data_IF_005580251681
#
_entry.id   IF_005580251681
#
_cell.length_a   1.000
_cell.length_b   1.000
_cell.length_c   1.000
_cell.angle_alpha   90.00
_cell.angle_beta   90.00
_cell.angle_gamma   90.00
#
_symmetry.space_group_name_H-M   'P 1'
#
loop_
_entity.id
_entity.type
_entity.pdbx_description
1 polymer ?
#
# COMPACT_ATOMS: atom_id res chain seq x y z
N UNK A 1 70.55 50.82 -5.41
CA UNK A 1 69.75 50.38 -4.45
C UNK A 1 68.31 50.04 -4.99
N UNK A 2 67.97 48.75 -5.35
CA UNK A 2 67.07 48.44 -6.23
C UNK A 2 65.67 48.00 -5.33
N UNK A 3 64.70 48.38 -4.99
CA UNK A 3 63.74 48.88 -4.19
C UNK A 3 62.33 47.66 -4.41
N UNK A 4 62.80 46.48 -3.88
CA UNK A 4 61.60 45.48 -4.34
C UNK A 4 60.73 46.10 -3.48
N UNK A 5 59.32 46.27 -4.07
CA UNK A 5 58.05 46.06 -3.67
C UNK A 5 57.91 44.80 -3.60
N UNK A 6 57.61 44.05 -2.52
CA UNK A 6 56.90 42.71 -2.47
C UNK A 6 54.97 42.94 -2.51
N UNK A 7 54.73 42.92 -3.72
CA UNK A 7 53.12 42.75 -4.12
C UNK A 7 52.45 41.24 -3.04
N UNK A 8 51.74 41.70 -2.28
CA UNK A 8 50.79 40.85 -1.74
C UNK A 8 49.88 40.71 -2.11
N UNK A 9 50.04 39.46 -3.07
CA UNK A 9 48.54 38.48 -3.65
C UNK A 9 47.83 38.53 -2.45
N UNK A 10 46.62 39.01 -2.74
CA UNK A 10 45.29 38.67 -1.74
C UNK A 10 44.97 37.44 -1.73
N UNK A 11 44.97 36.56 -0.99
CA UNK A 11 44.56 35.12 -1.37
C UNK A 11 42.91 35.54 -1.47
N UNK A 12 42.81 34.75 -3.03
CA UNK A 12 41.28 34.80 -3.35
C UNK A 12 40.82 33.26 -2.51
N UNK A 13 39.64 34.50 -1.94
CA UNK A 13 38.78 33.19 -1.07
C UNK A 13 38.03 32.16 -2.04
N UNK A 14 38.76 31.40 -1.84
CA UNK A 14 37.66 30.05 -2.65
C UNK A 14 36.10 29.70 -2.48
N UNK A 15 35.26 30.60 -3.25
CA UNK A 15 34.10 30.57 -3.18
C UNK A 15 33.98 28.72 -3.16
N UNK A 16 33.92 28.24 -2.09
CA UNK A 16 33.21 27.03 -2.15
C UNK A 16 31.94 26.50 -2.32
N UNK A 17 31.66 26.25 -3.88
CA UNK A 17 30.12 26.20 -4.00
C UNK A 17 29.90 25.41 -3.45
N UNK A 18 28.99 26.08 -1.76
CA UNK A 18 27.82 25.77 -1.12
C UNK A 18 27.05 25.21 -1.84
N UNK A 19 26.51 23.93 -2.09
CA UNK A 19 25.21 23.31 -2.23
C UNK A 19 24.84 23.78 -1.31
N UNK A 20 23.57 24.82 -1.32
CA UNK A 20 22.93 25.16 -0.25
C UNK A 20 22.00 24.82 0.51
N UNK A 21 22.28 24.73 1.41
CA UNK A 21 21.17 23.45 2.33
C UNK A 21 19.98 23.75 2.04
N UNK A 22 19.23 24.64 1.47
CA UNK A 22 18.31 24.23 0.66
C UNK A 22 17.79 23.30 -0.29
N UNK A 23 18.57 23.20 -0.93
CA UNK A 23 18.94 22.02 -1.91
C UNK A 23 19.11 20.85 -1.52
N UNK A 24 19.44 20.74 -0.48
CA UNK A 24 19.30 19.36 0.31
C UNK A 24 17.81 18.83 0.89
N UNK A 25 17.43 19.72 2.01
CA UNK A 25 16.40 20.17 2.79
C UNK A 25 14.97 20.17 2.10
N UNK A 26 14.82 20.57 1.00
CA UNK A 26 13.64 20.61 0.11
C UNK A 26 13.48 19.21 -0.28
N UNK A 27 14.23 18.09 -0.81
CA UNK A 27 13.76 17.01 -1.24
C UNK A 27 13.55 15.97 0.13
N UNK A 28 14.64 16.20 1.04
CA UNK A 28 14.24 15.61 2.17
C UNK A 28 12.66 15.78 2.59
N UNK A 29 12.42 16.87 2.80
CA UNK A 29 11.32 17.59 3.41
C UNK A 29 10.07 16.75 2.41
N UNK A 30 10.13 16.88 1.14
CA UNK A 30 9.34 16.54 0.45
C UNK A 30 8.99 14.76 0.23
N UNK A 31 10.36 14.28 0.63
CA UNK A 31 10.42 12.60 0.77
C UNK A 31 9.32 12.24 2.26
N UNK A 32 10.04 13.20 3.15
CA UNK A 32 9.04 12.68 4.42
C UNK A 32 7.61 13.29 4.44
N UNK A 33 7.40 14.27 3.56
CA UNK A 33 5.84 14.54 3.82
C UNK A 33 4.99 13.06 2.62
N UNK A 34 5.97 13.09 1.65
CA UNK A 34 5.37 11.62 1.07
C UNK A 34 5.05 10.60 1.86
N UNK A 35 6.21 10.20 2.25
CA UNK A 35 6.13 9.19 3.66
C UNK A 35 5.48 9.02 4.34
N UNK A 36 5.14 10.11 4.78
CA UNK A 36 3.50 10.28 6.24
C UNK A 36 3.05 10.29 5.11
N UNK A 37 2.40 10.80 4.10
CA UNK A 37 1.42 10.76 2.95
C UNK A 37 0.75 9.22 2.98
N UNK A 38 1.69 8.70 2.99
CA UNK A 38 1.75 7.13 2.33
C UNK A 38 1.22 6.40 3.51
N UNK A 39 2.21 6.76 4.67
CA UNK A 39 1.65 6.17 6.25
C UNK A 39 0.11 6.56 6.95
N UNK A 40 -0.21 7.70 6.86
CA UNK A 40 -1.25 8.24 7.28
C UNK A 40 -2.79 7.93 6.26
N UNK A 41 -2.33 8.00 5.15
CA UNK A 41 -3.40 8.17 3.75
C UNK A 41 -3.46 6.66 3.49
N UNK A 42 -2.53 6.05 3.55
CA UNK A 42 -2.55 4.47 2.73
C UNK A 42 -3.30 4.09 3.28
N UNK A 43 -4.39 3.12 2.30
CA UNK A 43 -5.81 2.48 2.92
C UNK A 43 -5.49 1.31 3.91
N UNK A 44 -5.92 0.78 4.97
CA UNK A 44 -5.47 0.03 5.99
C UNK A 44 -5.81 -1.31 4.67
N UNK A 45 -4.47 -2.43 5.06
CA UNK A 45 -4.34 -3.97 4.32
C UNK A 45 -5.90 -4.28 4.55
N UNK A 46 -6.70 -5.24 3.31
CA UNK A 46 -7.45 -5.78 3.55
C UNK A 46 -8.33 -6.49 4.53
N UNK A 47 -8.96 -6.67 5.25
CA UNK A 47 -9.46 -7.58 6.23
C UNK A 47 -9.54 -8.83 5.56
N UNK A 48 -9.65 -9.86 6.15
CA UNK A 48 -9.58 -11.16 5.26
C UNK A 48 -11.35 -11.48 5.12
N UNK A 49 -11.82 -10.97 6.13
CA UNK A 49 -13.83 -10.29 5.88
C UNK A 49 -13.78 -10.33 4.50
N UNK A 50 -12.94 -8.78 3.87
CA UNK A 50 -12.94 -7.74 3.01
C UNK A 50 -13.05 -9.30 2.11
N UNK A 51 -11.61 -9.72 1.58
CA UNK A 51 -11.11 -10.80 0.81
C UNK A 51 -12.65 -11.69 0.78
N UNK A 52 -12.53 -12.37 1.57
CA UNK A 52 -14.01 -13.32 1.45
C UNK A 52 -14.89 -12.48 0.62
N UNK A 53 -15.66 -11.37 0.87
CA UNK A 53 -16.86 -10.79 0.63
C UNK A 53 -16.30 -10.25 -0.84
N UNK A 54 -14.73 -9.87 -1.40
CA UNK A 54 -14.59 -9.85 -2.52
C UNK A 54 -14.08 -11.26 -3.84
N UNK A 55 -14.33 -12.31 -2.89
CA UNK A 55 -14.26 -14.00 -3.52
C UNK A 55 -15.53 -14.41 -3.74
N UNK A 56 -16.55 -13.66 -2.95
CA UNK A 56 -18.02 -14.35 -3.02
C UNK A 56 -18.24 -13.30 -4.09
N UNK A 57 -18.12 -12.09 -4.53
CA UNK A 57 -18.48 -11.37 -5.20
C UNK A 57 -17.81 -11.98 -6.88
N UNK A 58 -16.77 -12.07 -6.99
CA UNK A 58 -16.18 -12.98 -7.87
C UNK A 58 -17.04 -13.83 -8.55
N UNK A 59 -17.29 -14.93 -7.77
CA UNK A 59 -18.14 -16.26 -7.79
C UNK A 59 -19.53 -15.62 -8.41
N UNK A 60 -19.94 -14.55 -7.98
CA UNK A 60 -21.09 -13.81 -8.48
C UNK A 60 -20.66 -13.83 -10.15
N UNK A 61 -19.76 -12.81 -10.18
CA UNK A 61 -19.28 -12.25 -11.63
C UNK A 61 -19.49 -13.31 -12.48
N UNK A 62 -18.81 -14.45 -12.02
CA UNK A 62 -18.73 -15.27 -13.44
C UNK A 62 -19.69 -16.87 -13.41
N UNK A 63 -20.87 -15.71 -12.95
CA UNK A 63 -22.45 -17.10 -13.40
C UNK A 63 -22.57 -18.24 -11.98
N UNK A 64 -21.32 -17.84 -10.89
CA UNK A 64 -21.74 -18.87 -9.48
C UNK A 64 -22.92 -17.98 -8.89
N UNK A 65 -23.37 -19.68 -8.10
CA UNK A 65 -24.33 -18.95 -7.13
C UNK A 65 -24.13 -19.33 -5.64
N UNK A 66 -24.53 -18.23 -5.15
CA UNK A 66 -24.18 -18.68 -3.33
C UNK A 66 -25.68 -18.07 -2.85
N UNK A 67 -26.04 -19.58 -2.41
CA UNK A 67 -27.11 -19.52 -1.26
C UNK A 67 -27.43 -19.65 0.07
N UNK A 68 -27.80 -18.55 0.68
CA UNK A 68 -28.13 -18.94 2.48
C UNK A 68 -26.82 -18.98 3.17
N UNK A 69 -25.46 -18.95 2.26
CA UNK A 69 -24.04 -19.21 2.76
C UNK A 69 -23.81 -18.15 2.73
N UNK A 70 -22.07 -18.01 3.87
CA UNK A 70 -21.28 -17.01 3.04
C UNK A 70 -19.72 -17.58 3.61
N UNK A 71 -19.33 -17.33 2.89
CA UNK A 71 -17.59 -17.61 4.09
C UNK A 71 -17.14 -16.60 4.87
N UNK A 72 -16.24 -17.52 6.14
CA UNK A 72 -16.84 -16.71 7.55
C UNK A 72 -15.01 -17.42 8.10
N UNK A 73 -14.26 -16.95 8.52
CA UNK A 73 -13.53 -16.81 9.63
C UNK A 73 -13.63 -17.26 10.74
N UNK A 74 -13.38 -19.06 11.39
CA UNK A 74 -13.53 -19.39 12.55
C UNK A 74 -12.41 -19.39 13.65
N UNK A 75 -12.51 -19.02 14.27
CA UNK A 75 -11.20 -19.16 15.06
C UNK A 75 -10.86 -20.32 15.26
N UNK A 76 -9.20 -20.27 14.77
CA UNK A 76 -9.01 -21.96 15.81
C UNK A 76 -9.22 -23.23 14.52
N UNK A 77 -10.03 -22.96 13.77
CA UNK A 77 -10.55 -23.54 12.52
C UNK A 77 -10.15 -23.27 10.62
N UNK A 78 -10.12 -21.70 10.89
CA UNK A 78 -9.70 -21.22 9.69
C UNK A 78 -11.49 -20.53 8.87
N UNK A 79 -10.81 -20.58 7.53
CA UNK A 79 -11.96 -20.36 6.65
C UNK A 79 -13.03 -21.56 6.30
N UNK A 80 -13.99 -21.15 6.89
CA UNK A 80 -15.37 -22.20 6.74
C UNK A 80 -16.30 -21.64 5.85
N UNK A 81 -17.62 -22.39 5.62
CA UNK A 81 -19.31 -21.91 5.05
C UNK A 81 -20.03 -21.95 6.73
N UNK A 82 -20.46 -20.45 6.72
CA UNK A 82 -20.93 -20.39 7.38
C UNK A 82 -22.76 -20.39 6.59
N UNK A 83 -24.08 -20.49 7.45
CA UNK A 83 -25.27 -20.28 7.09
C UNK A 83 -25.99 -19.55 7.27
N UNK A 84 -26.37 -18.53 6.44
CA UNK A 84 -27.09 -17.32 6.96
C UNK A 84 -28.62 -17.06 7.45
N UNK A 85 -29.02 -18.33 6.65
CA UNK A 85 -30.49 -18.75 7.00
C UNK A 85 -30.54 -20.19 7.25
N UNK A 86 -31.76 -20.70 7.22
CA UNK A 86 -32.35 -22.13 7.75
C UNK A 86 -31.85 -22.63 6.34
N UNK A 87 -30.84 -23.96 6.26
CA UNK A 87 -31.53 -24.71 4.91
C UNK A 87 -31.75 -26.13 5.21
N UNK A 88 -32.32 -26.43 3.94
CA UNK A 88 -32.85 -28.00 4.17
C UNK A 88 -32.50 -29.11 3.14
N UNK A 89 -32.35 -30.30 3.51
CA UNK A 89 -31.73 -30.91 2.71
C UNK A 89 -32.08 -31.15 1.32
N UNK A 90 -31.43 -30.96 0.43
CA UNK A 90 -31.33 -30.78 -1.07
C UNK A 90 -31.48 -29.65 -1.71
N UNK A 91 -31.11 -28.21 -0.59
CA UNK A 91 -31.09 -26.48 -0.95
C UNK A 91 -30.22 -26.82 -1.87
N UNK A 92 -29.76 -25.83 -2.87
CA UNK A 92 -28.65 -25.83 -3.63
C UNK A 92 -28.09 -24.01 -3.01
N UNK A 93 -27.04 -24.61 -2.44
CA UNK A 93 -26.38 -23.53 -1.22
C UNK A 93 -25.37 -22.65 -2.16
N UNK A 94 -24.92 -23.76 -3.35
CA UNK A 94 -23.00 -23.25 -3.92
C UNK A 94 -23.34 -23.97 -5.42
N UNK A 95 -23.29 -23.35 -6.66
CA UNK A 95 -23.02 -23.63 -8.11
C UNK A 95 -22.06 -22.97 -8.56
N UNK A 96 -21.08 -23.56 -8.48
CA UNK A 96 -20.09 -23.31 -9.80
C UNK A 96 -19.80 -23.82 -11.08
N UNK A 97 -20.01 -22.66 -11.72
CA UNK A 97 -19.44 -23.14 -13.32
C UNK A 97 -18.76 -23.59 -13.63
N UNK A 98 -18.43 -24.40 -14.59
CA UNK A 98 -17.47 -25.35 -14.67
C UNK A 98 -15.67 -24.56 -15.33
N UNK A 99 -16.02 -23.18 -15.86
CA UNK A 99 -15.21 -22.27 -16.78
C UNK A 99 -14.80 -21.87 -15.07
N UNK A 100 -14.77 -22.01 -13.83
CA UNK A 100 -14.23 -21.36 -12.77
C UNK A 100 -13.54 -22.56 -12.15
N UNK A 101 -13.52 -23.72 -12.58
CA UNK A 101 -12.20 -24.99 -11.95
C UNK A 101 -11.49 -25.25 -12.84
#
# INVERSE_FOLDING_TARGET
MANMGIKRRKAGTLEAGGLSWRWVAAPVLVGVLSLLWLHVFAPPPPTTEMQLRAFEAWIRQHGGRIGNVQLAAFPGMGIGVQTTSDITEKDEVLYLPRDLV
#
